data_IF_934071484377
#
_entry.id   IF_934071484377
#
_cell.length_a   1.000
_cell.length_b   1.000
_cell.length_c   1.000
_cell.angle_alpha   90.00
_cell.angle_beta   90.00
_cell.angle_gamma   90.00
#
_symmetry.space_group_name_H-M   'P 1'
#
loop_
_entity.id
_entity.type
_entity.pdbx_description
1 polymer ?
#
# COMPACT_ATOMS: atom_id res chain seq x y z
N UNK A 1 -28.34 8.61 7.10
CA UNK A 1 -28.27 9.73 8.56
C UNK A 1 -28.69 9.01 9.83
N UNK A 2 -28.38 9.04 10.82
CA UNK A 2 -28.77 8.49 12.56
C UNK A 2 -29.86 9.30 12.53
N UNK A 3 -31.32 8.99 13.06
CA UNK A 3 -31.91 9.33 13.82
C UNK A 3 -31.98 8.63 15.28
N UNK A 4 -31.80 9.12 16.16
CA UNK A 4 -31.73 8.55 17.73
C UNK A 4 -32.56 9.37 18.62
N UNK A 5 -33.77 8.66 18.76
CA UNK A 5 -35.33 9.57 20.18
C UNK A 5 -33.84 9.75 21.31
N UNK A 6 -33.96 11.07 21.77
CA UNK A 6 -33.98 11.49 22.74
C UNK A 6 -34.64 11.49 23.86
N UNK A 7 -34.58 10.99 25.33
CA UNK A 7 -35.84 10.50 26.26
C UNK A 7 -35.55 12.02 26.88
N UNK A 8 -33.92 12.08 27.60
CA UNK A 8 -33.84 12.60 28.60
C UNK A 8 -32.55 14.03 28.19
N UNK A 9 -32.56 15.24 29.34
CA UNK A 9 -31.60 16.08 29.11
C UNK A 9 -30.23 15.40 28.92
N UNK A 10 -29.63 14.69 29.92
CA UNK A 10 -28.60 14.32 29.93
C UNK A 10 -27.96 13.12 28.58
N UNK A 11 -29.27 12.43 28.07
CA UNK A 11 -29.19 11.49 26.38
C UNK A 11 -28.69 12.32 25.69
N UNK A 12 -29.14 13.92 25.76
CA UNK A 12 -28.84 14.83 24.53
C UNK A 12 -27.49 15.47 24.65
N UNK A 13 -27.13 15.47 25.58
CA UNK A 13 -25.60 16.01 26.12
C UNK A 13 -24.81 14.87 25.64
N UNK A 14 -24.74 13.72 26.02
CA UNK A 14 -24.11 12.36 26.09
C UNK A 14 -23.92 12.20 24.10
N UNK A 15 -25.11 12.37 23.63
CA UNK A 15 -25.48 12.24 22.40
C UNK A 15 -24.16 13.41 21.74
N UNK A 16 -24.37 14.32 21.98
CA UNK A 16 -23.39 15.38 21.29
C UNK A 16 -21.89 15.61 21.80
N UNK A 17 -21.61 15.11 22.58
CA UNK A 17 -20.67 14.39 23.25
C UNK A 17 -19.99 13.75 22.49
N UNK A 18 -20.64 12.36 22.04
CA UNK A 18 -20.00 11.59 21.44
C UNK A 18 -20.35 11.86 19.92
N UNK A 19 -20.97 12.57 19.44
CA UNK A 19 -20.88 12.95 17.91
C UNK A 19 -20.09 14.00 17.75
N UNK A 20 -20.00 14.99 18.80
CA UNK A 20 -18.19 15.73 18.38
C UNK A 20 -17.01 14.99 18.63
N UNK A 21 -17.25 13.85 19.53
CA UNK A 21 -15.80 12.75 19.30
C UNK A 21 -16.20 11.27 18.52
N UNK A 22 -17.12 11.60 17.46
CA UNK A 22 -17.24 10.46 16.97
C UNK A 22 -15.42 10.03 16.05
N UNK A 23 -14.57 11.22 15.90
CA UNK A 23 -13.67 10.41 15.11
C UNK A 23 -12.65 9.87 16.01
N UNK A 24 -12.95 10.32 17.21
CA UNK A 24 -11.78 9.63 18.40
C UNK A 24 -12.68 8.44 19.16
N UNK A 25 -13.87 8.19 18.64
CA UNK A 25 -14.11 7.05 19.46
C UNK A 25 -13.91 5.33 18.99
N UNK A 26 -13.32 4.87 20.16
CA UNK A 26 -12.35 4.12 20.61
C UNK A 26 -11.39 3.81 20.70
N UNK A 27 -10.59 5.29 20.60
CA UNK A 27 -9.13 5.44 20.96
C UNK A 27 -9.20 5.63 22.48
N UNK A 28 -9.94 5.84 23.32
CA UNK A 28 -9.95 6.61 24.52
C UNK A 28 -10.60 5.09 25.20
N UNK A 29 -11.14 4.19 24.56
CA UNK A 29 -11.42 2.52 25.40
C UNK A 29 -9.93 1.99 25.51
N UNK A 30 -9.41 1.76 24.33
CA UNK A 30 -8.36 0.98 23.53
C UNK A 30 -7.02 1.49 24.43
N UNK A 31 -7.24 2.98 25.03
CA UNK A 31 -6.11 3.36 25.97
C UNK A 31 -6.30 3.29 27.61
N UNK A 32 -7.82 3.17 27.60
CA UNK A 32 -8.07 2.68 28.85
C UNK A 32 -7.70 0.62 29.12
N UNK A 33 -7.69 0.30 28.35
CA UNK A 33 -7.44 -1.27 27.98
C UNK A 33 -6.22 -1.35 27.98
N UNK A 34 -5.59 -0.32 27.79
CA UNK A 34 -3.90 -0.96 28.24
C UNK A 34 -3.22 -0.17 29.19
N UNK A 35 -3.81 0.47 29.56
CA UNK A 35 -3.71 1.46 30.90
C UNK A 35 -3.41 0.01 32.23
N UNK A 36 -4.76 -0.31 32.10
CA UNK A 36 -5.44 -1.26 32.85
C UNK A 36 -4.70 -2.89 32.72
N UNK A 37 -4.18 -3.41 31.71
CA UNK A 37 -3.41 -4.46 31.61
C UNK A 37 -1.77 -4.37 31.77
N UNK A 38 -1.48 -2.91 31.85
CA UNK A 38 -0.57 -2.12 32.25
C UNK A 38 -0.37 -2.31 33.74
N UNK A 39 -1.17 -2.37 34.60
CA UNK A 39 -1.36 -2.38 36.30
C UNK A 39 -1.31 -3.17 36.77
N UNK A 40 -1.99 -4.21 35.67
CA UNK A 40 -2.11 -5.61 36.34
C UNK A 40 -0.91 -6.53 35.90
N UNK A 41 -0.31 -6.31 34.91
CA UNK A 41 1.20 -6.78 34.63
C UNK A 41 2.59 -6.20 34.38
N UNK A 42 2.74 -5.28 35.80
CA UNK A 42 3.68 -4.11 35.90
C UNK A 42 4.86 -4.66 35.02
N UNK A 43 5.09 -5.78 34.47
CA UNK A 43 6.34 -6.75 33.83
C UNK A 43 6.24 -6.15 32.38
N UNK A 44 5.43 -6.01 31.92
CA UNK A 44 5.11 -6.02 30.43
C UNK A 44 5.28 -4.68 29.81
N UNK A 45 6.62 -4.82 28.91
CA UNK A 45 6.33 -3.68 28.20
C UNK A 45 5.26 -3.76 27.09
N UNK A 46 5.53 -1.80 26.47
CA UNK A 46 4.50 -1.83 25.50
C UNK A 46 3.90 -2.65 24.30
N UNK A 47 5.33 -3.08 23.82
CA UNK A 47 4.64 -4.30 23.02
C UNK A 47 4.15 -5.44 23.03
N UNK A 48 4.24 -6.25 24.74
CA UNK A 48 3.90 -7.55 25.11
C UNK A 48 2.54 -6.98 25.43
N UNK A 49 2.26 -5.85 26.49
CA UNK A 49 0.78 -5.66 26.41
C UNK A 49 -0.26 -5.14 24.90
N UNK A 50 0.22 -4.89 23.88
CA UNK A 50 0.15 -4.63 22.83
C UNK A 50 -0.13 -5.89 22.39
N UNK A 51 0.66 -6.98 22.55
CA UNK A 51 0.30 -8.17 21.88
C UNK A 51 -0.66 -9.16 22.84
N UNK A 52 -0.91 -8.58 23.84
CA UNK A 52 -2.21 -9.45 24.71
C UNK A 52 -3.12 -8.67 24.77
N UNK A 53 -3.49 -7.48 24.46
CA UNK A 53 -4.42 -7.18 23.35
C UNK A 53 -4.79 -7.24 21.87
N UNK A 54 -3.48 -7.60 21.40
CA UNK A 54 -3.80 -8.22 19.58
C UNK A 54 -4.96 -10.05 19.86
N UNK A 55 -4.39 -10.40 20.58
CA UNK A 55 -4.59 -12.15 21.28
C UNK A 55 -6.13 -11.75 21.69
N UNK A 56 -6.61 -10.47 22.31
CA UNK A 56 -7.64 -11.08 23.00
C UNK A 56 -8.43 -10.78 21.89
N UNK A 57 -8.35 -9.39 20.95
CA UNK A 57 -9.06 -8.96 19.67
C UNK A 57 -8.95 -10.25 18.93
N UNK A 58 -7.99 -10.80 18.42
CA UNK A 58 -8.41 -12.57 17.39
C UNK A 58 -9.18 -13.10 18.26
N UNK A 59 -9.08 -13.47 19.61
CA UNK A 59 -10.21 -14.39 20.65
C UNK A 59 -11.64 -14.37 20.29
N UNK A 60 -12.03 -12.55 19.86
CA UNK A 60 -13.22 -12.28 20.39
C UNK A 60 -13.69 -11.76 18.33
N UNK A 61 -13.15 -11.92 17.49
CA UNK A 61 -13.31 -11.88 15.88
C UNK A 61 -13.51 -13.39 15.68
N UNK A 62 -14.65 -13.61 15.31
CA UNK A 62 -14.85 -14.95 14.06
C UNK A 62 -13.40 -14.39 12.89
N UNK A 63 -12.98 -15.54 12.35
CA UNK A 63 -12.53 -15.60 11.53
C UNK A 63 -12.40 -16.60 10.38
N UNK A 64 -12.04 -17.02 9.02
CA UNK A 64 -12.13 -18.32 8.61
C UNK A 64 -11.30 -18.98 8.84
N UNK A 65 -11.33 -20.31 8.24
CA UNK A 65 -10.54 -20.91 8.75
C UNK A 65 -9.14 -21.16 7.55
N UNK A 66 -9.39 -20.32 6.67
CA UNK A 66 -8.21 -20.00 5.96
C UNK A 66 -7.33 -19.13 6.09
N UNK A 67 -7.99 -17.58 7.05
CA UNK A 67 -7.70 -16.39 7.31
C UNK A 67 -6.55 -17.15 8.62
N UNK A 68 -7.11 -17.91 9.71
CA UNK A 68 -6.50 -18.52 10.57
C UNK A 68 -5.70 -19.27 10.60
N UNK A 69 -5.42 -20.17 9.76
CA UNK A 69 -4.38 -21.04 8.94
C UNK A 69 -3.34 -19.84 8.81
N UNK A 70 -3.28 -18.91 8.07
CA UNK A 70 -2.35 -17.47 7.47
C UNK A 70 -2.12 -16.70 8.74
N UNK A 71 -2.58 -17.00 9.99
CA UNK A 71 -2.39 -16.22 10.87
C UNK A 71 -1.56 -16.47 11.80
N UNK A 72 -1.45 -18.42 12.11
CA UNK A 72 -0.92 -19.43 12.83
C UNK A 72 0.69 -19.48 11.80
N UNK A 73 0.25 -19.43 10.57
CA UNK A 73 1.65 -19.23 9.72
C UNK A 73 2.79 -17.93 9.77
N UNK A 74 2.09 -16.79 10.23
CA UNK A 74 2.36 -15.62 10.26
C UNK A 74 3.09 -15.10 9.07
N UNK A 75 2.23 -15.33 8.11
CA UNK A 75 2.35 -14.54 6.90
C UNK A 75 1.36 -13.53 6.72
N UNK A 76 2.22 -12.62 5.74
CA UNK A 76 1.64 -11.16 5.54
C UNK A 76 0.31 -11.45 4.97
N UNK A 77 -1.26 -11.18 5.78
CA UNK A 77 -2.42 -10.69 5.04
C UNK A 77 -2.62 -10.65 3.37
N UNK A 78 -1.53 -9.58 3.15
CA UNK A 78 -1.78 -9.03 1.84
C UNK A 78 0.05 -9.11 1.18
N UNK A 79 0.34 -9.56 0.01
CA UNK A 79 1.57 -9.95 -0.61
C UNK A 79 1.64 -9.18 -1.78
N UNK A 80 2.06 -7.83 -1.93
CA UNK A 80 2.04 -7.53 -3.42
C UNK A 80 3.27 -7.41 -4.11
N UNK A 81 3.38 -7.50 -5.65
CA UNK A 81 4.63 -7.47 -6.27
C UNK A 81 5.49 -6.81 -6.48
N UNK A 82 4.87 -5.50 -5.94
CA UNK A 82 5.72 -4.28 -5.86
C UNK A 82 5.22 -3.57 -4.68
N UNK A 83 6.43 -2.69 -4.03
CA UNK A 83 6.50 -1.92 -3.27
C UNK A 83 6.13 -0.79 -2.99
N UNK A 84 4.44 -0.35 -2.16
CA UNK A 84 4.32 0.99 -1.97
C UNK A 84 5.08 1.85 -1.14
N UNK A 85 5.20 3.33 -1.51
CA UNK A 85 5.69 4.10 -0.53
C UNK A 85 5.22 5.55 -0.92
N UNK A 86 5.02 5.99 0.85
CA UNK A 86 4.12 7.38 0.26
C UNK A 86 5.56 8.14 0.87
N UNK A 87 5.68 9.41 0.07
CA UNK A 87 6.23 10.42 -0.10
C UNK A 87 5.08 11.43 0.82
N UNK A 88 5.93 12.23 2.51
CA UNK A 88 5.25 13.22 3.07
C UNK A 88 5.48 14.74 2.35
N UNK A 89 4.61 15.03 0.93
CA UNK A 89 4.85 16.15 0.38
C UNK A 89 4.41 18.25 1.07
N UNK A 90 4.02 17.66 2.01
CA UNK A 90 3.18 18.32 3.62
C UNK A 90 4.70 19.46 3.07
N UNK A 91 4.06 20.44 4.08
CA UNK A 91 5.45 21.31 4.62
C UNK A 91 5.81 21.02 5.37
N UNK A 92 7.59 20.99 5.98
CA UNK A 92 8.70 20.46 6.27
C UNK A 92 8.62 20.28 8.15
N UNK A 93 7.48 21.57 8.54
CA UNK A 93 6.66 21.72 10.01
C UNK A 93 5.38 20.47 9.81
N UNK A 94 4.90 20.03 8.77
CA UNK A 94 3.48 19.47 8.93
C UNK A 94 4.10 17.76 9.08
N UNK A 95 5.04 17.64 8.33
CA UNK A 95 5.55 16.73 8.02
C UNK A 95 5.87 15.73 9.63
N UNK A 96 4.54 14.41 9.82
CA UNK A 96 4.90 13.23 10.33
C UNK A 96 5.86 12.77 10.41
N UNK A 97 7.22 13.44 12.00
CA UNK A 97 8.13 11.99 11.50
C UNK A 97 7.41 10.72 13.32
N UNK A 98 8.98 9.73 12.90
CA UNK A 98 8.85 8.97 13.98
C UNK A 98 10.17 9.16 14.78
N UNK A 99 9.91 8.97 15.87
CA UNK A 99 10.71 9.02 17.13
C UNK A 99 11.37 7.79 17.10
N UNK A 100 12.71 8.35 17.47
CA UNK A 100 13.71 7.00 17.71
C UNK A 100 13.14 6.22 18.89
N UNK A 101 13.26 4.36 19.27
CA UNK A 101 12.84 3.50 20.08
C UNK A 101 13.96 4.09 21.36
N UNK A 102 13.43 4.42 22.24
CA UNK A 102 14.38 4.26 23.90
C UNK A 102 15.67 3.53 23.79
N UNK A 103 15.61 2.12 23.37
CA UNK A 103 16.77 1.36 23.31
C UNK A 103 17.66 2.40 22.51
N UNK A 104 17.31 2.73 21.26
CA UNK A 104 18.47 3.02 20.52
C UNK A 104 18.78 4.54 20.79
N UNK A 105 17.86 4.97 21.62
CA UNK A 105 18.61 6.14 21.97
C UNK A 105 19.91 6.18 22.94
N UNK A 106 19.78 5.47 24.00
CA UNK A 106 20.62 4.71 24.84
C UNK A 106 21.43 4.24 24.33
N UNK A 107 21.38 2.97 23.27
CA UNK A 107 22.72 2.48 22.48
C UNK A 107 23.59 3.71 22.48
N UNK A 108 23.01 4.89 21.61
CA UNK A 108 23.24 5.71 20.81
C UNK A 108 24.29 6.78 21.80
N UNK A 109 24.17 6.95 22.99
CA UNK A 109 24.49 7.93 24.14
C UNK A 109 23.82 9.31 23.90
N UNK A 110 22.97 8.94 23.36
CA UNK A 110 22.33 10.53 23.17
C UNK A 110 21.89 11.16 24.62
N UNK A 111 22.87 12.53 24.94
CA UNK A 111 22.10 12.89 26.03
C UNK A 111 20.95 13.72 25.95
N UNK A 112 19.80 13.75 27.33
CA UNK A 112 18.49 14.41 27.31
C UNK A 112 18.62 15.14 25.88
N UNK A 113 19.77 16.46 25.74
CA UNK A 113 19.71 17.61 25.29
C UNK A 113 19.30 17.31 23.71
N UNK A 114 19.90 16.36 23.36
CA UNK A 114 20.00 16.24 22.05
C UNK A 114 19.02 16.17 20.99
N UNK A 115 19.29 17.25 20.22
CA UNK A 115 17.78 17.02 18.69
C UNK A 115 17.62 15.80 18.08
N UNK A 116 18.68 14.91 17.95
CA UNK A 116 18.62 13.35 17.02
C UNK A 116 17.72 12.45 17.31
N UNK A 117 16.48 12.74 17.79
CA UNK A 117 15.51 12.03 18.41
C UNK A 117 14.91 11.22 17.66
N UNK A 118 14.68 11.94 16.45
CA UNK A 118 14.00 11.52 15.17
C UNK A 118 14.23 10.37 14.49
N UNK A 119 13.63 9.82 13.49
CA UNK A 119 14.14 8.94 12.21
C UNK A 119 14.20 9.89 11.21
N UNK A 120 15.38 9.68 10.40
CA UNK A 120 15.44 10.03 9.33
C UNK A 120 14.49 9.48 7.99
N UNK A 121 13.66 10.50 7.30
CA UNK A 121 12.40 10.71 6.86
C UNK A 121 13.37 10.61 4.98
N UNK A 122 12.45 10.16 4.06
CA UNK A 122 12.93 9.81 2.74
C UNK A 122 13.55 11.74 2.09
N UNK A 123 13.52 12.60 2.75
CA UNK A 123 13.67 14.06 2.67
C UNK A 123 15.31 14.29 3.08
N UNK A 124 14.92 13.57 4.68
CA UNK A 124 16.69 13.58 5.53
C UNK A 124 17.90 12.55 4.59
N UNK A 125 17.17 11.28 3.57
CA UNK A 125 17.82 10.51 3.29
C UNK A 125 18.45 10.79 1.76
N UNK A 126 17.60 11.66 0.89
CA UNK A 126 17.58 12.37 -0.10
C UNK A 126 19.00 13.74 0.40
N UNK A 127 18.58 14.90 1.09
CA UNK A 127 19.56 15.27 1.33
C UNK A 127 21.12 15.52 1.65
N UNK A 128 21.19 13.61 2.22
CA UNK A 128 22.86 13.29 2.92
C UNK A 128 23.13 12.48 1.56
N UNK A 129 21.97 12.18 0.27
CA UNK A 129 22.91 11.40 -0.98
C UNK A 129 24.32 12.03 -1.38
N UNK A 130 24.82 10.90 -2.12
CA UNK A 130 26.25 11.34 -2.34
C UNK A 130 26.04 12.47 -3.40
N UNK A 131 27.20 12.90 -4.34
CA UNK A 131 27.21 13.80 -5.14
C UNK A 131 26.92 13.61 -6.28
N UNK A 132 27.50 11.91 -6.56
CA UNK A 132 26.55 11.50 -8.09
C UNK A 132 25.55 11.44 -8.21
N UNK A 133 24.74 11.44 -7.21
CA UNK A 133 23.08 11.61 -7.13
C UNK A 133 22.44 12.94 -7.24
N UNK A 134 23.21 13.91 -7.52
CA UNK A 134 22.72 15.63 -7.16
C UNK A 134 21.31 15.61 -8.69
N UNK A 135 21.95 15.05 -9.69
CA UNK A 135 20.62 14.91 -10.95
C UNK A 135 19.33 14.58 -10.65
N UNK A 136 19.31 13.31 -9.44
CA UNK A 136 18.41 12.65 -9.18
C UNK A 136 17.64 13.65 -8.84
N UNK A 137 15.82 13.48 -9.25
CA UNK A 137 14.79 13.67 -8.68
C UNK A 137 14.53 13.20 -7.11
N UNK A 138 13.98 13.57 -5.90
CA UNK A 138 13.38 12.73 -4.74
C UNK A 138 12.11 11.67 -5.11
N UNK A 139 11.47 12.06 -6.42
CA UNK A 139 10.70 11.02 -6.93
C UNK A 139 11.32 9.53 -7.49
N UNK A 140 12.79 9.97 -7.88
CA UNK A 140 13.17 9.23 -9.27
C UNK A 140 14.13 8.06 -7.75
N UNK A 141 14.94 9.07 -6.62
CA UNK A 141 15.20 8.36 -5.80
C UNK A 141 14.75 7.16 -4.40
N UNK A 142 13.52 8.06 -4.54
CA UNK A 142 12.48 6.74 -3.83
C UNK A 142 12.31 5.95 -4.43
N UNK A 143 11.81 5.58 -5.49
CA UNK A 143 11.52 4.56 -6.76
C UNK A 143 12.63 3.94 -6.71
N UNK A 144 13.40 4.25 -7.19
CA UNK A 144 15.26 3.46 -8.04
C UNK A 144 15.88 3.25 -7.08
N UNK A 145 15.91 4.08 -5.99
CA UNK A 145 17.52 3.51 -4.77
C UNK A 145 17.01 3.23 -3.84
N UNK A 146 18.21 2.54 -3.13
CA UNK A 146 18.41 1.28 -2.37
C UNK A 146 19.76 1.69 -1.58
N UNK A 147 19.58 1.97 -0.55
CA UNK A 147 20.68 2.39 0.57
C UNK A 147 21.07 1.03 0.83
N UNK A 148 22.38 0.78 0.62
CA UNK A 148 23.02 -0.42 1.42
C UNK A 148 23.60 -0.08 2.90
N UNK A 149 24.68 -1.44 3.49
CA UNK A 149 24.89 -1.13 4.58
C UNK A 149 26.51 -0.42 4.92
N UNK A 150 26.98 -0.02 3.47
CA UNK A 150 28.15 0.85 3.25
C UNK A 150 27.44 2.06 3.37
N UNK A 151 26.33 2.24 3.37
CA UNK A 151 26.02 3.55 3.18
C UNK A 151 25.81 4.01 1.57
N UNK A 152 26.67 3.13 0.54
CA UNK A 152 26.16 3.34 -1.02
C UNK A 152 24.74 3.15 -1.33
N UNK A 153 24.81 3.45 -2.34
CA UNK A 153 23.20 3.51 -3.18
C UNK A 153 23.37 2.71 -4.33
N UNK A 154 22.33 1.68 -4.08
CA UNK A 154 22.29 0.81 -5.15
C UNK A 154 20.34 1.52 -6.43
N UNK A 155 21.00 0.89 -7.38
CA UNK A 155 19.55 0.37 -8.12
C UNK A 155 18.56 -1.00 -7.87
N UNK A 156 17.57 -0.10 -7.50
CA UNK A 156 16.27 -1.80 -7.15
C UNK A 156 16.57 -2.14 -9.01
N UNK A 157 16.17 -4.10 -8.66
CA UNK A 157 15.82 -4.59 -9.92
C UNK A 157 13.74 -4.22 -10.23
N UNK A 158 13.42 -4.02 -9.26
CA UNK A 158 11.92 -3.58 -9.42
C UNK A 158 12.04 -2.02 -8.70
N UNK A 159 11.42 -0.83 -9.41
CA UNK A 159 11.32 0.64 -9.05
C UNK A 159 10.00 0.07 -7.72
N UNK A 160 9.89 0.83 -6.66
CA UNK A 160 8.86 1.20 -5.97
C UNK A 160 7.80 2.39 -6.33
N UNK A 161 6.39 1.69 -6.03
CA UNK A 161 5.20 2.75 -6.42
C UNK A 161 5.46 4.05 -5.65
N UNK A 162 5.34 5.03 -5.61
CA UNK A 162 5.16 6.32 -4.87
C UNK A 162 3.80 6.59 -5.18
N UNK A 163 3.26 6.91 -4.16
CA UNK A 163 2.00 7.95 -3.42
C UNK A 163 2.75 8.89 -2.84
N UNK A 164 1.70 10.21 -2.87
CA UNK A 164 1.70 11.71 -2.63
C UNK A 164 0.89 12.11 -2.20
N UNK A 165 0.16 13.56 -1.67
CA UNK A 165 -0.64 13.89 -1.59
C UNK A 165 -1.88 14.01 -2.32
N UNK A 166 -1.05 14.15 -3.54
CA UNK A 166 -2.00 14.99 -4.83
C UNK A 166 -2.83 16.27 -5.14
N UNK A 167 -2.34 17.65 -4.64
CA UNK A 167 -3.13 18.58 -4.60
C UNK A 167 -3.72 18.59 -5.56
N UNK A 168 -4.55 19.43 -5.66
CA UNK A 168 -5.47 19.90 -7.02
C UNK A 168 -5.42 21.14 -7.45
N UNK A 169 -4.99 21.27 -8.46
CA UNK A 169 -4.42 22.40 -9.40
C UNK A 169 -5.53 23.56 -9.43
N UNK A 170 -6.58 23.29 -9.27
CA UNK A 170 -8.09 24.32 -8.89
C UNK A 170 -8.21 24.82 -8.49
N UNK A 171 -8.00 24.08 -7.33
CA UNK A 171 -8.29 24.69 -5.78
C UNK A 171 -7.06 25.17 -5.00
N UNK A 172 -5.93 24.24 -5.20
CA UNK A 172 -4.65 24.74 -4.12
C UNK A 172 -3.14 24.76 -5.83
N UNK A 173 -3.27 25.73 -6.33
CA UNK A 173 -2.33 25.96 -7.31
C UNK A 173 -0.93 26.41 -6.65
N UNK A 174 -0.57 27.54 -5.70
CA UNK A 174 0.82 27.40 -4.94
C UNK A 174 1.56 26.04 -4.16
N UNK A 175 0.08 25.30 -3.76
CA UNK A 175 0.59 23.96 -3.39
C UNK A 175 1.15 22.61 -4.29
N UNK A 176 0.39 22.99 -5.25
CA UNK A 176 0.49 21.74 -6.32
C UNK A 176 1.80 22.08 -7.09
N UNK A 177 2.11 23.41 -6.98
CA UNK A 177 3.58 23.78 -7.68
C UNK A 177 4.66 23.29 -6.89
N UNK A 178 4.61 23.63 -5.59
CA UNK A 178 5.64 23.15 -4.79
C UNK A 178 6.08 21.50 -4.63
N UNK A 179 4.45 20.81 -4.51
CA UNK A 179 4.35 19.33 -4.55
C UNK A 179 5.04 18.70 -6.13
N UNK A 180 5.09 19.66 -7.37
CA UNK A 180 5.15 19.15 -8.42
C UNK A 180 7.01 19.09 -8.18
N UNK A 181 7.72 20.61 -7.93
CA UNK A 181 9.23 20.91 -7.62
C UNK A 181 9.82 20.11 -6.87
N UNK A 182 9.02 19.85 -5.71
CA UNK A 182 9.75 18.90 -4.49
C UNK A 182 9.79 17.58 -4.83
N UNK A 183 9.23 17.22 -6.40
CA UNK A 183 9.22 15.48 -6.44
C UNK A 183 10.03 15.41 -7.38
N UNK A 184 9.90 16.51 -8.19
CA UNK A 184 10.79 16.05 -10.05
C UNK A 184 11.31 17.45 -10.38
N UNK A 185 11.69 18.12 -9.38
CA UNK A 185 13.33 19.11 -9.42
C UNK A 185 14.11 18.41 -8.65
N UNK A 186 15.76 18.50 -9.06
CA UNK A 186 16.55 18.19 -8.48
C UNK A 186 16.80 19.25 -6.96
N UNK A 187 17.12 18.87 -6.19
CA UNK A 187 17.27 19.93 -5.06
C UNK A 187 18.31 19.33 -3.88
N UNK A 188 19.10 19.92 -3.23
CA UNK A 188 19.62 19.64 -2.40
C UNK A 188 18.95 20.26 -0.63
N UNK A 189 18.88 20.96 -0.39
CA UNK A 189 18.46 21.42 0.38
C UNK A 189 16.72 22.36 0.10
N UNK A 190 15.84 21.46 0.56
CA UNK A 190 14.18 21.90 0.68
C UNK A 190 14.13 23.53 0.85
N UNK A 191 14.54 23.71 2.20
CA UNK A 191 14.23 25.00 2.45
C UNK A 191 14.66 26.45 1.84
N UNK A 192 15.97 26.19 1.71
CA UNK A 192 16.81 27.31 0.63
C UNK A 192 16.60 26.81 -0.92
N UNK A 193 16.35 25.86 -0.96
CA UNK A 193 16.40 25.68 -2.55
C UNK A 193 15.00 26.13 -3.08
N UNK A 194 14.26 25.56 -2.51
CA UNK A 194 12.63 25.41 -3.53
C UNK A 194 11.60 26.52 -2.18
N UNK A 195 11.48 26.51 -0.87
CA UNK A 195 10.67 27.04 -0.23
C UNK A 195 10.98 28.93 -0.47
N UNK A 196 12.15 29.00 0.48
CA UNK A 196 12.81 30.25 0.33
C UNK A 196 12.38 31.07 -0.59
N UNK A 197 11.42 32.38 -0.05
CA UNK A 197 11.06 33.05 -1.16
C UNK A 197 10.10 32.87 -2.24
N UNK A 198 9.12 31.74 -1.81
CA UNK A 198 8.27 31.07 -2.40
C UNK A 198 9.14 30.76 -4.17
N UNK A 199 10.43 30.09 -4.66
CA UNK A 199 11.00 30.42 -5.03
C UNK A 199 10.73 28.70 -6.09
N UNK A 200 9.81 27.65 -5.75
CA UNK A 200 9.47 26.85 -6.00
C UNK A 200 8.30 27.36 -7.07
N UNK A 201 7.79 28.99 -7.10
CA UNK A 201 6.79 29.55 -8.08
C UNK A 201 7.48 29.35 -9.64
N UNK A 202 8.73 30.04 -9.25
CA UNK A 202 9.86 30.60 -10.36
C UNK A 202 10.47 29.36 -11.36
N UNK A 203 10.36 28.57 -10.07
CA UNK A 203 11.26 27.27 -10.56
C UNK A 203 10.44 26.32 -11.65
N UNK A 204 9.11 26.32 -10.82
CA UNK A 204 7.68 25.47 -11.84
C UNK A 204 7.43 26.08 -13.07
N UNK A 205 7.34 27.56 -13.17
CA UNK A 205 6.89 28.08 -14.71
C UNK A 205 8.45 28.10 -15.53
N UNK A 206 9.53 27.86 -15.03
CA UNK A 206 10.77 27.76 -15.73
C UNK A 206 10.69 26.43 -16.45
N UNK A 207 10.68 25.16 -15.83
CA UNK A 207 11.05 24.06 -15.88
C UNK A 207 9.41 23.04 -16.00
N UNK A 208 8.39 23.74 -16.38
CA UNK A 208 6.95 22.84 -16.05
C UNK A 208 7.30 21.88 -17.40
N UNK A 209 7.66 22.06 -18.62
CA UNK A 209 7.37 21.21 -19.47
C UNK A 209 8.44 19.55 -19.11
N UNK A 210 9.69 19.75 -18.03
CA UNK A 210 10.77 18.86 -17.58
C UNK A 210 9.85 18.28 -16.59
N UNK A 211 9.37 18.93 -15.89
CA UNK A 211 8.61 18.19 -14.42
C UNK A 211 7.43 17.22 -15.12
N UNK A 212 6.44 17.86 -15.95
CA UNK A 212 5.49 17.00 -16.35
C UNK A 212 6.00 15.71 -17.24
N UNK A 213 7.31 16.12 -17.85
CA UNK A 213 7.67 14.54 -18.73
C UNK A 213 8.30 13.90 -17.48
N UNK A 214 8.93 14.04 -16.36
CA UNK A 214 8.92 13.05 -15.46
C UNK A 214 7.89 12.71 -14.75
N UNK A 215 6.75 13.66 -14.35
CA UNK A 215 5.43 13.23 -13.82
C UNK A 215 5.11 12.00 -14.26
N UNK A 216 5.09 11.72 -15.24
CA UNK A 216 4.75 10.23 -16.75
C UNK A 216 4.89 9.48 -15.87
N UNK A 217 6.29 9.12 -15.90
CA UNK A 217 6.61 8.29 -15.55
C UNK A 217 6.54 7.82 -14.33
N UNK A 218 5.97 7.93 -13.25
CA UNK A 218 5.38 7.43 -12.45
C UNK A 218 4.01 7.43 -12.23
N UNK A 219 3.41 8.15 -12.89
CA UNK A 219 1.89 8.30 -13.42
C UNK A 219 1.54 7.47 -14.71
N UNK A 220 1.32 6.25 -14.41
CA UNK A 220 0.56 5.73 -15.34
C UNK A 220 -1.01 6.13 -16.05
N UNK A 221 -1.32 7.19 -17.05
CA UNK A 221 -2.34 7.24 -17.83
C UNK A 221 -2.62 5.56 -17.92
N UNK A 222 -3.09 5.20 -17.00
CA UNK A 222 -4.39 3.68 -17.35
C UNK A 222 -5.64 4.75 -17.08
N UNK A 223 -5.84 4.40 -18.10
CA UNK A 223 -7.43 5.03 -18.42
C UNK A 223 -8.13 4.01 -17.52
N UNK A 224 -8.44 4.53 -15.92
CA UNK A 224 -8.89 3.65 -15.15
C UNK A 224 -10.54 2.81 -15.56
N UNK A 225 -11.01 3.91 -16.58
CA UNK A 225 -12.79 3.92 -17.02
C UNK A 225 -12.79 2.69 -17.72
N UNK A 226 -11.61 2.37 -18.93
CA UNK A 226 -11.48 1.22 -19.82
C UNK A 226 -10.98 -0.13 -18.50
N UNK A 227 -10.34 0.68 -17.76
CA UNK A 227 -10.13 -1.03 -17.21
C UNK A 227 -10.80 -1.41 -16.18
N UNK A 228 -11.77 -0.42 -15.63
CA UNK A 228 -12.66 -1.16 -14.83
C UNK A 228 -13.88 -1.72 -15.91
N UNK A 229 -13.82 -1.33 -17.10
CA UNK A 229 -15.07 -1.63 -17.99
C UNK A 229 -14.40 -3.04 -18.91
N UNK A 230 -12.82 -3.43 -18.57
CA UNK A 230 -12.58 -4.49 -19.57
C UNK A 230 -12.72 -5.12 -18.07
N UNK A 231 -12.76 -5.16 -16.69
CA UNK A 231 -12.47 -6.05 -15.93
C UNK A 231 -14.39 -6.32 -15.35
N UNK A 232 -15.24 -5.64 -15.55
CA UNK A 232 -16.68 -5.73 -15.62
C UNK A 232 -17.00 -6.40 -16.69
N UNK A 233 -16.55 -6.85 -18.18
CA UNK A 233 -16.79 -7.40 -18.82
C UNK A 233 -16.31 -8.93 -18.47
N UNK A 234 -15.11 -8.76 -18.10
CA UNK A 234 -14.72 -10.02 -17.76
C UNK A 234 -15.32 -11.00 -17.03
N UNK A 235 -15.83 -10.36 -15.44
CA UNK A 235 -16.76 -10.91 -14.48
C UNK A 235 -18.29 -11.09 -15.49
N UNK A 236 -18.51 -10.32 -15.85
CA UNK A 236 -19.86 -10.67 -16.70
C UNK A 236 -19.73 -11.96 -17.64
N UNK A 237 -18.52 -12.44 -17.77
CA UNK A 237 -18.89 -13.78 -18.88
C UNK A 237 -19.35 -14.89 -18.13
N UNK A 238 -19.21 -14.73 -16.75
CA UNK A 238 -19.66 -15.82 -15.99
C UNK A 238 -21.12 -15.98 -15.29
N UNK A 239 -21.47 -14.58 -15.76
CA UNK A 239 -23.10 -14.36 -14.99
C UNK A 239 -24.27 -14.66 -16.56
N UNK A 240 -23.76 -14.85 -17.69
CA UNK A 240 -24.78 -14.76 -18.43
C UNK A 240 -25.19 -16.70 -19.10
N UNK A 241 -25.44 -17.49 -18.26
CA UNK A 241 -26.17 -18.36 -18.00
C UNK A 241 -27.41 -18.76 -16.81
N UNK A 242 -27.75 -17.40 -16.54
CA UNK A 242 -29.25 -17.99 -15.21
C UNK A 242 -29.96 -16.54 -15.93
N UNK A 243 -30.66 -16.60 -16.69
CA UNK A 243 -32.25 -16.49 -16.71
C UNK A 243 -32.78 -16.26 -18.10
N UNK A 244 -33.42 -17.21 -18.61
CA UNK A 244 -34.64 -17.14 -18.95
C UNK A 244 -35.68 -18.23 -19.46
N UNK A 245 -36.70 -18.15 -18.66
CA UNK A 245 -37.91 -19.60 -18.35
C UNK A 245 -37.64 -20.50 -17.51
N UNK A 246 -38.41 -19.61 -16.15
CA UNK A 246 -39.46 -19.98 -15.34
C UNK A 246 -40.65 -20.42 -15.80
N UNK A 247 -41.10 -22.21 -16.00
CA UNK A 247 -41.99 -22.46 -16.65
C UNK A 247 -42.26 -24.13 -16.25
N UNK A 248 -41.84 -24.93 -15.78
CA UNK A 248 -42.13 -26.28 -15.65
C UNK A 248 -41.27 -26.74 -14.53
N UNK A 249 -41.84 -27.00 -13.60
CA UNK A 249 -41.52 -28.16 -12.47
C UNK A 249 -41.95 -29.47 -12.78
N UNK A 250 -41.51 -30.04 -13.11
CA UNK A 250 -41.19 -31.49 -13.00
C UNK A 250 -40.11 -32.61 -13.95
N UNK A 251 -38.69 -32.66 -13.27
CA UNK A 251 -38.13 -33.88 -13.72
C UNK A 251 -36.55 -33.76 -13.62
N UNK A 252 -35.95 -33.63 -11.79
CA UNK A 252 -34.46 -33.50 -12.10
C UNK A 252 -34.43 -34.89 -12.04
N UNK A 253 -33.02 -35.04 -13.59
CA UNK A 253 -32.38 -36.17 -13.42
C UNK A 253 -31.10 -35.45 -12.70
N UNK A 254 -30.71 -36.96 -12.15
CA UNK A 254 -29.32 -35.77 -11.52
C UNK A 254 -28.00 -36.33 -12.64
N UNK A 255 -27.55 -34.54 -12.98
CA UNK A 255 -26.41 -34.96 -13.73
C UNK A 255 -25.73 -35.46 -12.99
N UNK A 256 -24.57 -36.29 -13.83
CA UNK A 256 -23.56 -36.75 -13.37
C UNK A 256 -22.24 -35.75 -12.79
N UNK A 257 -21.13 -36.13 -12.07
CA UNK A 257 -20.08 -35.39 -11.46
C UNK A 257 -19.10 -35.22 -12.72
N UNK A 258 -18.76 -34.31 -13.40
CA UNK A 258 -18.23 -33.62 -14.45
C UNK A 258 -17.05 -34.26 -14.03
N UNK A 259 -16.54 -34.38 -12.92
CA UNK A 259 -14.60 -35.23 -12.65
C UNK A 259 -14.87 -36.20 -12.67
N UNK A 260 -16.11 -37.14 -12.28
CA UNK A 260 -15.60 -38.27 -12.37
C UNK A 260 -14.79 -39.06 -12.90
N UNK A 261 -14.74 -39.06 -14.43
CA UNK A 261 -14.11 -39.48 -15.04
C UNK A 261 -12.54 -39.48 -14.83
N UNK A 262 -11.85 -38.13 -14.19
CA UNK A 262 -10.49 -38.25 -13.69
C UNK A 262 -10.66 -38.94 -12.81
N UNK A 263 -11.01 -39.49 -11.70
CA UNK A 263 -10.68 -40.41 -10.93
C UNK A 263 -10.53 -41.87 -10.95
N UNK A 264 -11.29 -42.34 -12.41
CA UNK A 264 -11.21 -43.23 -12.87
C UNK A 264 -10.00 -44.20 -13.50
N UNK A 265 -8.99 -43.14 -13.99
CA UNK A 265 -8.37 -43.68 -15.41
C UNK A 265 -6.52 -43.23 -14.61
N UNK A 266 -5.77 -44.46 -14.82
CA UNK A 266 -4.56 -45.39 -13.91
C UNK A 266 -3.41 -44.83 -14.71
N UNK A 267 -3.49 -43.85 -15.78
CA UNK A 267 -2.08 -43.40 -16.40
C UNK A 267 -1.76 -41.60 -16.63
N UNK A 268 -0.78 -41.74 -16.42
CA UNK A 268 -0.60 -40.04 -15.60
C UNK A 268 0.14 -39.51 -17.37
N UNK A 269 0.10 -39.99 -18.25
CA UNK A 269 1.46 -39.37 -19.79
C UNK A 269 0.15 -38.74 -20.33
N UNK A 270 -0.74 -39.31 -20.58
CA UNK A 270 -1.99 -38.60 -21.57
C UNK A 270 -2.59 -37.44 -21.17
N UNK A 271 -2.68 -36.83 -20.15
CA UNK A 271 -3.17 -35.51 -19.31
C UNK A 271 -2.05 -34.51 -19.52
N UNK A 272 -0.79 -34.45 -19.73
CA UNK A 272 0.04 -33.21 -19.75
C UNK A 272 -0.12 -32.70 -21.49
N UNK A 273 -0.59 -33.05 -22.42
CA UNK A 273 -0.87 -32.72 -23.51
C UNK A 273 -2.06 -32.51 -23.49
N UNK A 274 -3.01 -32.68 -23.41
CA UNK A 274 -4.26 -31.87 -23.78
C UNK A 274 -4.68 -31.34 -22.76
N UNK A 275 -3.81 -31.17 -21.51
CA UNK A 275 -4.50 -29.68 -20.75
C UNK A 275 -3.39 -28.55 -21.18
N UNK A 276 -1.99 -28.66 -21.58
CA UNK A 276 -1.09 -27.79 -22.43
C UNK A 276 -1.91 -27.34 -23.83
N UNK A 277 -2.67 -28.09 -24.76
CA UNK A 277 -3.18 -27.35 -25.71
C UNK A 277 -4.41 -27.53 -25.89
N UNK A 278 -5.15 -27.43 -24.36
CA UNK A 278 -6.47 -26.41 -24.35
C UNK A 278 -6.03 -25.23 -23.52
N UNK A 279 -5.09 -25.06 -22.50
CA UNK A 279 -4.67 -23.39 -22.15
C UNK A 279 -4.15 -23.18 -23.74
N UNK A 280 -3.20 -23.51 -24.29
CA UNK A 280 -2.30 -22.88 -25.36
C UNK A 280 -3.67 -22.23 -26.30
N UNK A 281 -4.63 -23.01 -26.68
CA UNK A 281 -5.71 -22.48 -27.53
C UNK A 281 -6.60 -21.48 -26.96
N UNK A 282 -7.03 -21.40 -25.74
CA UNK A 282 -7.34 -20.45 -24.64
C UNK A 282 -6.48 -18.81 -24.81
N UNK A 283 -4.88 -18.88 -25.37
CA UNK A 283 -3.92 -17.77 -25.05
C UNK A 283 -3.42 -17.35 -26.27
N UNK A 284 -4.85 -17.27 -27.87
CA UNK A 284 -4.45 -16.15 -28.41
C UNK A 284 -5.08 -15.06 -28.34
N UNK A 285 -3.89 -13.62 -28.81
CA UNK A 285 -2.80 -13.78 -29.70
C UNK A 285 -1.54 -12.93 -28.73
N UNK A 286 -1.53 -13.43 -27.62
CA UNK A 286 -0.64 -12.58 -27.12
C UNK A 286 1.29 -13.35 -26.66
N UNK A 287 0.94 -14.63 -26.68
CA UNK A 287 1.74 -15.71 -26.79
C UNK A 287 2.66 -15.98 -28.12
N UNK A 288 2.35 -15.38 -29.37
CA UNK A 288 2.93 -15.36 -30.51
C UNK A 288 4.48 -14.68 -30.66
N UNK A 289 5.03 -13.83 -29.61
CA UNK A 289 5.90 -13.22 -29.97
C UNK A 289 7.04 -12.74 -29.03
N UNK A 290 7.18 -14.48 -28.64
CA UNK A 290 8.48 -14.62 -27.97
C UNK A 290 8.83 -15.74 -28.04
N UNK A 291 9.48 -15.88 -29.75
CA UNK A 291 10.65 -17.16 -30.18
C UNK A 291 11.50 -16.65 -30.78
N UNK A 292 12.65 -15.79 -30.04
CA UNK A 292 14.51 -15.65 -30.65
C UNK A 292 14.83 -15.41 -29.37
N UNK A 293 15.36 -15.81 -28.70
CA UNK A 293 16.56 -15.90 -27.88
C UNK A 293 17.02 -17.07 -27.43
N UNK A 294 17.92 -17.81 -28.25
CA UNK A 294 18.22 -18.91 -27.69
C UNK A 294 19.64 -19.08 -26.77
N UNK A 295 19.80 -19.42 -25.75
CA UNK A 295 20.51 -19.16 -24.57
C UNK A 295 20.95 -20.25 -23.94
N UNK A 296 21.44 -21.28 -23.74
CA UNK A 296 21.36 -22.50 -22.61
C UNK A 296 21.87 -22.16 -21.20
N UNK A 297 20.85 -21.89 -20.49
CA UNK A 297 21.70 -22.40 -18.87
C UNK A 297 21.38 -23.65 -18.76
N UNK A 298 22.47 -24.55 -18.45
CA UNK A 298 22.38 -26.16 -17.69
C UNK A 298 22.30 -26.18 -16.57
N UNK A 299 21.29 -26.65 -15.74
CA UNK A 299 20.90 -26.54 -14.27
C UNK A 299 22.24 -27.71 -13.92
N UNK A 300 22.70 -27.13 -12.57
CA UNK A 300 23.18 -27.87 -11.19
C UNK A 300 22.59 -27.29 -10.35
#
# INVERSE_FOLDING_TARGET
MDIQFITEEYSCAAYVAEYVNKTNRGVSHLQRLIIEIMNENPEFDIVEVTRKIGVNMLNHVEITSQEAAWYLLREPMSKCSTVVTTIPTMWPVDRQRIRKTQKALDEMGIGEDSTNIWRDNWFDKYEKRHQDLNDVTLAQFVANYTVKSDGSYSLRKKPRIIRYRKFDMAQDLNEYKREMVSLHFPFRNEDAEILSELKFIQIYDENENLILSRRKDFESNLDIRKTIEICRCLCRDDDILDNENDQEAANRYPEPDPYQNLFQNANPEINNADIRAAVLNKLGPIAKKKRKFNGKCRVL
#
